data_IF_974892596830
#
_entry.id   IF_974892596830
#
_cell.length_a   1.000
_cell.length_b   1.000
_cell.length_c   1.000
_cell.angle_alpha   90.00
_cell.angle_beta   90.00
_cell.angle_gamma   90.00
#
_symmetry.space_group_name_H-M   'P 1'
#
loop_
_entity.id
_entity.type
_entity.pdbx_description
1 polymer ?
#
# COMPACT_ATOMS: atom_id res chain seq x y z
N UNK A 1 2.73 -7.90 -2.56
CA UNK A 1 3.13 -6.47 -1.89
C UNK A 1 2.26 -5.53 -0.89
N UNK A 2 0.60 -6.10 -1.15
CA UNK A 2 0.07 -4.69 -0.37
C UNK A 2 -0.50 -5.43 0.79
N UNK A 3 -0.64 -6.43 0.70
CA UNK A 3 -0.64 -7.34 1.85
C UNK A 3 -0.12 -7.12 3.16
N UNK A 4 1.65 -6.83 2.70
CA UNK A 4 2.84 -6.31 3.81
C UNK A 4 3.09 -4.87 4.33
N UNK A 5 2.41 -4.14 3.14
CA UNK A 5 2.02 -2.51 4.21
C UNK A 5 1.04 -2.13 4.46
N UNK A 6 -0.24 -3.09 5.19
CA UNK A 6 -0.97 -3.59 5.95
C UNK A 6 -0.29 -3.64 7.41
N UNK A 7 0.20 -4.54 7.60
CA UNK A 7 0.70 -4.87 8.73
C UNK A 7 1.46 -4.29 9.24
N UNK A 8 2.29 -3.65 8.47
CA UNK A 8 3.74 -2.34 8.69
C UNK A 8 2.51 -0.85 9.47
N UNK A 9 1.62 -0.34 8.43
CA UNK A 9 1.25 0.77 8.32
C UNK A 9 -0.09 0.68 9.55
N UNK A 10 -0.81 -0.56 9.23
CA UNK A 10 -1.79 -0.62 10.79
C UNK A 10 -0.90 -1.25 11.98
N UNK A 11 0.29 -1.77 12.08
CA UNK A 11 0.85 -2.56 12.94
C UNK A 11 0.30 -2.13 14.40
N UNK A 12 -0.38 -2.28 15.61
CA UNK A 12 -0.17 -2.53 16.71
C UNK A 12 0.80 -3.95 17.18
N UNK A 13 2.39 -3.10 17.01
CA UNK A 13 3.85 -4.00 17.76
C UNK A 13 4.53 -4.12 16.87
N UNK A 14 5.50 -4.15 17.41
CA UNK A 14 6.87 -4.16 16.48
C UNK A 14 6.88 -4.70 15.20
N UNK A 15 7.78 -3.74 14.60
CA UNK A 15 8.48 -3.97 12.90
C UNK A 15 8.36 -5.16 13.10
N UNK A 16 10.05 -5.72 13.94
CA UNK A 16 10.31 -7.47 13.82
C UNK A 16 9.23 -8.44 13.46
N UNK A 17 8.05 -8.46 14.73
CA UNK A 17 7.26 -9.11 15.26
C UNK A 17 6.27 -9.40 13.72
N UNK A 18 6.35 -7.83 12.85
CA UNK A 18 5.00 -8.03 11.73
C UNK A 18 5.86 -8.42 10.91
N UNK A 19 7.09 -8.56 10.81
CA UNK A 19 7.99 -9.54 9.69
C UNK A 19 7.77 -10.51 9.96
N UNK A 20 8.29 -11.27 10.94
CA UNK A 20 8.13 -12.82 11.25
C UNK A 20 7.00 -13.35 10.89
N UNK A 21 6.14 -12.85 11.47
CA UNK A 21 4.52 -13.38 11.27
C UNK A 21 4.09 -13.59 9.27
N UNK A 22 4.78 -12.25 8.86
CA UNK A 22 4.53 -11.92 7.40
C UNK A 22 5.43 -12.88 6.53
N UNK A 23 6.99 -13.37 7.00
CA UNK A 23 7.80 -14.54 6.40
C UNK A 23 7.09 -16.19 6.87
N UNK A 24 6.41 -16.10 7.80
CA UNK A 24 5.97 -17.34 8.19
C UNK A 24 5.14 -17.48 7.34
N UNK A 25 4.00 -16.69 6.96
CA UNK A 25 2.43 -16.73 6.36
C UNK A 25 3.23 -17.27 4.66
N UNK A 26 3.73 -16.83 4.55
CA UNK A 26 5.02 -16.12 3.13
C UNK A 26 5.95 -17.37 2.56
N UNK A 27 5.86 -18.63 2.91
CA UNK A 27 7.34 -19.12 3.05
C UNK A 27 8.18 -18.99 1.58
N UNK A 28 9.42 -18.40 1.57
CA UNK A 28 10.10 -17.82 0.13
C UNK A 28 10.18 -16.41 0.09
N UNK A 29 9.54 -15.72 0.86
CA UNK A 29 9.32 -13.99 0.46
C UNK A 29 10.49 -13.61 1.29
N UNK A 30 10.97 -13.85 2.36
CA UNK A 30 12.46 -13.81 3.01
C UNK A 30 12.77 -11.90 2.94
N UNK A 31 11.30 -11.20 3.72
CA UNK A 31 10.91 -9.45 3.78
C UNK A 31 12.11 -9.46 4.72
N UNK A 32 13.10 -8.11 4.17
CA UNK A 32 14.27 -7.69 5.28
C UNK A 32 13.52 -6.41 6.10
N UNK A 33 13.85 -6.03 7.14
CA UNK A 33 13.53 -4.83 7.65
C UNK A 33 13.85 -3.77 6.47
N UNK A 34 15.06 -3.42 5.79
CA UNK A 34 15.30 -2.35 5.16
C UNK A 34 14.16 -2.56 3.70
N UNK A 35 14.17 -3.88 2.98
CA UNK A 35 13.02 -3.80 2.20
C UNK A 35 11.80 -3.24 2.45
N UNK A 36 11.14 -3.49 3.76
CA UNK A 36 10.11 -3.31 4.02
C UNK A 36 9.84 -1.70 4.54
N UNK A 37 10.78 -0.83 4.89
CA UNK A 37 11.33 0.71 5.23
C UNK A 37 11.04 1.78 4.19
N UNK A 38 11.74 1.02 2.72
CA UNK A 38 12.12 0.92 1.47
C UNK A 38 10.62 1.33 1.16
N UNK A 39 9.72 0.23 0.81
CA UNK A 39 8.41 0.01 0.86
C UNK A 39 7.32 1.21 1.44
N UNK A 40 7.53 1.41 2.60
CA UNK A 40 6.60 2.02 3.11
C UNK A 40 7.15 3.59 2.86
N UNK A 41 8.43 4.13 2.79
CA UNK A 41 8.93 5.30 2.54
C UNK A 41 7.97 5.71 1.46
N UNK A 42 8.25 4.86 -0.09
CA UNK A 42 7.51 4.59 -1.17
C UNK A 42 6.47 5.21 -1.64
N UNK A 43 5.61 4.19 -0.61
CA UNK A 43 3.56 4.28 -0.47
C UNK A 43 3.47 5.87 0.19
N UNK A 44 4.30 5.95 1.79
CA UNK A 44 3.85 7.47 2.31
C UNK A 44 4.45 8.46 0.67
N UNK A 45 5.74 8.74 -0.09
CA UNK A 45 5.70 9.46 -0.99
C UNK A 45 4.79 9.50 -1.99
N UNK A 46 3.86 8.31 -2.58
CA UNK A 46 3.38 8.85 -3.59
C UNK A 46 1.76 8.42 -3.24
N UNK A 47 1.21 8.78 -1.97
CA UNK A 47 0.07 8.90 -1.36
C UNK A 47 -0.90 9.45 -2.34
N UNK A 48 -0.85 10.69 -2.93
CA UNK A 48 -1.10 11.14 -3.93
C UNK A 48 -1.97 10.71 -5.43
N UNK A 49 -0.67 10.12 -5.77
CA UNK A 49 -0.79 9.14 -7.65
C UNK A 49 -1.34 8.10 -6.53
N UNK A 50 -1.41 7.82 -5.84
CA UNK A 50 -1.98 6.33 -5.32
C UNK A 50 -3.85 6.72 -5.24
N UNK A 51 -3.71 8.03 -4.37
CA UNK A 51 -5.16 8.60 -4.31
C UNK A 51 -5.84 8.43 -5.76
N UNK A 52 -5.14 9.23 -6.84
CA UNK A 52 -5.66 9.47 -7.85
C UNK A 52 -5.82 8.06 -8.73
N UNK A 53 -4.93 7.83 -9.15
CA UNK A 53 -5.56 5.71 -9.68
C UNK A 53 -6.19 5.07 -8.89
N UNK A 54 -6.45 5.26 -7.39
CA UNK A 54 -7.62 4.66 -7.38
C UNK A 54 -9.47 5.31 -7.67
N UNK A 55 -8.93 6.55 -7.67
CA UNK A 55 -10.24 7.32 -7.82
C UNK A 55 -10.36 7.16 -9.53
N UNK A 56 -9.30 6.74 -10.32
CA UNK A 56 -9.57 6.47 -12.06
C UNK A 56 -10.23 5.13 -11.96
N UNK A 57 -9.53 4.19 -11.38
CA UNK A 57 -9.92 2.75 -11.13
C UNK A 57 -11.38 2.37 -10.77
N UNK A 58 -11.90 4.03 -9.60
CA UNK A 58 -13.21 3.48 -9.23
C UNK A 58 -13.28 4.62 -8.60
N UNK A 59 -14.70 5.31 -9.65
CA UNK A 59 -14.98 6.91 -9.08
C UNK A 59 -15.61 6.79 -7.75
N UNK A 60 -16.41 6.06 -7.68
CA UNK A 60 -17.65 6.00 -6.04
C UNK A 60 -16.26 5.59 -4.93
N UNK A 61 -15.16 5.55 -5.10
CA UNK A 61 -14.08 5.28 -4.01
C UNK A 61 -14.20 6.38 -3.30
N UNK A 62 -14.63 6.53 -1.44
CA UNK A 62 -14.24 7.45 -0.32
C UNK A 62 -12.75 7.22 -0.67
N UNK A 63 -12.30 8.83 -1.06
CA UNK A 63 -10.64 8.47 -0.61
C UNK A 63 -10.69 9.80 0.65
N UNK A 64 -9.99 9.14 1.25
CA UNK A 64 -9.21 9.93 2.93
C UNK A 64 -9.37 11.51 2.49
N UNK A 65 -10.01 12.60 3.02
CA UNK A 65 -9.86 13.79 3.11
C UNK A 65 -8.47 14.80 3.02
N UNK A 66 -8.12 15.78 2.90
CA UNK A 66 -6.56 16.28 2.88
C UNK A 66 -6.31 16.27 4.22
N UNK A 67 -7.58 17.11 5.08
CA UNK A 67 -7.10 18.04 6.18
C UNK A 67 -7.16 16.80 7.07
N UNK A 68 -6.73 15.37 6.63
CA UNK A 68 -6.50 14.13 7.91
C UNK A 68 -5.44 13.93 7.62
N UNK A 69 -4.44 13.63 9.15
CA UNK A 69 -2.93 13.60 8.83
C UNK A 69 -2.70 12.56 7.93
N UNK A 70 -0.97 12.30 7.05
CA UNK A 70 -0.51 12.17 6.13
C UNK A 70 -0.74 10.66 6.68
N UNK A 71 -0.23 10.28 8.11
CA UNK A 71 -0.61 8.34 8.84
C UNK A 71 -1.45 8.19 8.66
N UNK A 72 -2.80 9.00 8.80
CA UNK A 72 -4.09 8.23 9.01
C UNK A 72 -4.59 8.35 7.16
N UNK A 73 -3.86 8.94 6.81
CA UNK A 73 -4.32 8.99 5.57
C UNK A 73 -3.61 7.30 4.41
N UNK A 74 -2.48 7.71 4.79
CA UNK A 74 -2.09 6.11 4.74
C UNK A 74 -2.73 4.74 4.93
N UNK A 75 -3.32 5.09 6.31
CA UNK A 75 -3.72 3.88 6.49
C UNK A 75 -5.24 3.30 6.23
N UNK A 76 -5.95 4.55 6.18
CA UNK A 76 -7.36 4.38 5.23
C UNK A 76 -7.14 4.03 4.14
N UNK A 77 -6.12 4.59 3.18
CA UNK A 77 -6.17 4.04 1.70
C UNK A 77 -5.56 2.21 1.72
N UNK A 78 -5.03 2.16 2.53
CA UNK A 78 -4.64 0.58 2.31
C UNK A 78 -5.26 -0.40 3.05
N UNK A 79 -6.76 0.11 3.61
CA UNK A 79 -7.80 -0.33 4.15
C UNK A 79 -8.53 -0.72 2.98
N UNK A 80 -9.08 0.57 2.30
CA UNK A 80 -9.42 0.40 0.75
C UNK A 80 -8.90 -0.18 -0.31
N UNK A 81 -7.40 -0.26 -0.57
CA UNK A 81 -6.74 -1.62 -1.33
C UNK A 81 -7.12 -2.88 -1.12
N UNK A 82 -7.29 -3.14 0.21
CA UNK A 82 -7.52 -4.60 0.92
C UNK A 82 -8.99 -5.14 0.69
N UNK A 83 -9.98 -4.05 0.47
CA UNK A 83 -11.20 -4.61 0.61
C UNK A 83 -11.55 -4.29 -0.66
N UNK A 84 -10.78 -3.80 -2.12
CA UNK A 84 -10.63 -3.73 -3.24
C UNK A 84 -11.46 -5.14 -3.91
N UNK A 85 -12.22 -5.29 -4.51
CA UNK A 85 -12.98 -6.69 -4.92
C UNK A 85 -12.54 -7.40 -5.40
N UNK A 86 -10.77 -6.77 -6.49
CA UNK A 86 -10.46 -8.25 -7.04
C UNK A 86 -8.89 -8.11 -6.18
N UNK A 87 -8.63 -9.49 -6.72
CA UNK A 87 -7.00 -9.74 -6.63
C UNK A 87 -6.25 -8.80 -6.26
N UNK A 88 -5.24 -8.45 -5.31
CA UNK A 88 -3.89 -7.72 -5.44
C UNK A 88 -3.31 -7.13 -6.47
N UNK A 89 -2.91 -8.48 -7.19
CA UNK A 89 -2.46 -8.56 -8.98
C UNK A 89 -3.18 -7.68 -9.45
N UNK A 90 -4.36 -7.80 -9.50
CA UNK A 90 -5.42 -7.54 -10.53
C UNK A 90 -5.09 -5.64 -10.16
N UNK A 91 -5.05 -5.67 -8.95
CA UNK A 91 -5.27 -4.48 -8.66
C UNK A 91 -4.09 -3.41 -9.09
N UNK A 92 -2.95 -4.05 -8.95
CA UNK A 92 -1.52 -3.33 -9.62
C UNK A 92 -1.07 -3.13 -10.93
N UNK A 93 -2.32 -4.13 -11.48
CA UNK A 93 -1.87 -4.27 -13.26
C UNK A 93 -2.34 -3.48 -13.42
N UNK A 94 -4.09 -3.21 -13.21
CA UNK A 94 -5.27 -1.92 -13.52
C UNK A 94 -4.47 -1.05 -13.36
N UNK A 95 -3.96 -0.47 -12.30
CA UNK A 95 -3.60 1.14 -11.74
C UNK A 95 -1.98 0.96 -12.93
N UNK A 96 -1.48 0.27 -13.03
CA UNK A 96 -0.11 0.22 -13.91
C UNK A 96 -0.56 0.80 -15.52
N UNK A 97 -1.50 -0.15 -15.92
CA UNK A 97 -2.34 0.26 -17.48
C UNK A 97 -2.59 1.83 -17.19
N UNK A 98 -3.97 2.08 -16.62
CA UNK A 98 -4.23 3.51 -16.09
C UNK A 98 -3.53 4.77 -15.75
N UNK A 99 -2.53 4.26 -15.34
CA UNK A 99 -1.40 5.36 -14.81
C UNK A 99 -0.17 5.63 -15.72
N UNK A 100 0.43 4.64 -15.90
CA UNK A 100 1.49 3.94 -16.96
C UNK A 100 3.00 4.28 -15.51
N UNK A 101 2.82 3.92 -14.46
CA UNK A 101 3.08 4.32 -13.23
C UNK A 101 2.78 3.14 -12.27
N UNK A 102 4.22 2.32 -11.69
CA UNK A 102 3.65 1.35 -10.40
C UNK A 102 3.34 1.90 -9.11
N UNK A 103 2.52 1.92 -7.95
CA UNK A 103 2.00 2.01 -6.49
C UNK A 103 3.79 2.90 -5.86
N UNK A 104 4.66 2.06 -6.43
CA UNK A 104 5.98 2.53 -5.62
C UNK A 104 6.87 3.21 -6.72
N UNK A 105 6.46 3.63 -7.86
CA UNK A 105 7.39 4.45 -8.73
C UNK A 105 7.82 5.35 -7.93
N UNK A 106 8.93 6.21 -7.93
CA UNK A 106 9.70 7.72 -7.24
C UNK A 106 9.06 8.47 -8.59
N UNK A 107 8.31 8.83 -8.13
CA UNK A 107 7.69 10.30 -8.90
C UNK A 107 9.16 11.52 -9.01
N UNK A 108 10.12 11.46 -10.23
CA UNK A 108 11.18 12.52 -10.12
C UNK A 108 10.77 13.65 -10.18
#
# INVERSE_FOLDING_TARGET
MFVYLKEIILSKGTLKACLNKLNDIYVGLNMSRQLVYHYKKRFMKNLILIQIGLRQMNSRIQLPAENVSLRERAKKLVEIIREYPKAICSLSQEFYALSNKTFLTLSN
#
